data_IF_471546898320
#
_entry.id   IF_471546898320
#
_cell.length_a   1.000
_cell.length_b   1.000
_cell.length_c   1.000
_cell.angle_alpha   90.00
_cell.angle_beta   90.00
_cell.angle_gamma   90.00
#
_symmetry.space_group_name_H-M   'P 1'
#
loop_
_entity.id
_entity.type
_entity.pdbx_description
1 polymer ?
#
# COMPACT_ATOMS: atom_id res chain seq x y z
N UNK A 1 17.48 -19.48 0.97
CA UNK A 1 17.32 -18.93 2.36
C UNK A 1 17.04 -17.64 2.61
N UNK A 2 16.37 -16.76 1.53
CA UNK A 2 15.89 -15.56 1.30
C UNK A 2 14.58 -15.46 1.45
N UNK A 3 13.91 -16.73 0.55
CA UNK A 3 12.43 -16.97 0.94
C UNK A 3 11.82 -16.62 2.53
N UNK A 4 12.11 -17.82 3.26
CA UNK A 4 11.62 -17.80 4.32
C UNK A 4 12.01 -16.70 5.51
N UNK A 5 12.93 -15.87 5.59
CA UNK A 5 13.21 -14.26 6.10
C UNK A 5 12.04 -13.41 5.89
N UNK A 6 11.89 -13.74 3.81
CA UNK A 6 10.81 -12.47 3.54
C UNK A 6 9.30 -12.99 4.15
N UNK A 7 9.18 -14.72 4.07
CA UNK A 7 7.76 -14.63 4.75
C UNK A 7 7.81 -14.60 6.17
N UNK A 8 8.72 -14.57 6.85
CA UNK A 8 8.58 -14.25 8.01
C UNK A 8 7.97 -12.36 8.32
N UNK A 9 8.86 -11.37 7.71
CA UNK A 9 8.73 -10.74 7.23
C UNK A 9 7.53 -9.75 6.94
N UNK A 10 7.23 -10.34 5.93
CA UNK A 10 5.83 -10.01 5.25
C UNK A 10 4.57 -10.00 6.23
N UNK A 11 4.17 -10.87 7.14
CA UNK A 11 3.46 -10.54 8.60
C UNK A 11 3.50 -8.95 9.39
N UNK A 12 4.96 -8.54 9.40
CA UNK A 12 4.73 -7.68 10.09
C UNK A 12 5.13 -6.15 9.54
N UNK A 13 5.38 -6.36 8.12
CA UNK A 13 5.85 -5.12 7.19
C UNK A 13 4.68 -3.33 7.54
N UNK A 14 3.71 -4.13 8.59
CA UNK A 14 2.72 -2.53 8.64
C UNK A 14 4.17 -2.08 9.79
N UNK A 15 4.81 -2.68 10.41
CA UNK A 15 5.62 -1.76 11.72
C UNK A 15 6.81 -0.91 11.16
N UNK A 16 6.93 -1.32 9.76
CA UNK A 16 7.62 0.03 9.27
C UNK A 16 7.44 1.01 9.16
N UNK A 17 6.15 1.05 9.45
CA UNK A 17 5.33 2.44 9.13
C UNK A 17 4.91 2.70 11.24
N UNK A 18 5.50 4.33 11.25
CA UNK A 18 4.80 4.27 13.08
C UNK A 18 3.23 3.91 12.83
N UNK A 19 2.84 4.37 11.91
CA UNK A 19 1.00 4.23 12.07
C UNK A 19 0.87 3.75 10.48
N UNK A 20 0.30 2.49 10.41
CA UNK A 20 0.30 2.39 9.15
C UNK A 20 -1.03 2.80 8.61
N UNK A 21 -1.90 2.81 9.38
CA UNK A 21 -3.81 3.41 9.06
C UNK A 21 -3.19 4.98 8.16
N UNK A 22 -2.34 5.98 8.85
CA UNK A 22 -2.17 7.12 8.87
C UNK A 22 -1.18 7.08 7.35
N UNK A 23 -0.51 6.25 7.51
CA UNK A 23 1.08 6.47 6.26
C UNK A 23 -0.19 5.88 4.64
N UNK A 24 -1.03 4.87 4.83
CA UNK A 24 -1.86 4.64 4.12
C UNK A 24 -2.76 5.57 3.57
N UNK A 25 -3.77 6.41 4.22
CA UNK A 25 -4.14 7.58 4.21
C UNK A 25 -3.84 8.58 3.38
N UNK A 26 -2.42 8.92 3.89
CA UNK A 26 -1.68 9.87 3.45
C UNK A 26 -1.13 9.35 1.75
N UNK A 27 -0.55 8.69 1.46
CA UNK A 27 -0.16 7.99 0.13
C UNK A 27 -1.20 7.88 -0.55
N UNK A 28 -2.42 7.59 -0.62
CA UNK A 28 -3.75 7.34 -1.36
C UNK A 28 -3.88 8.79 -1.70
N UNK A 29 -3.49 9.64 -0.47
CA UNK A 29 -4.14 11.21 -0.66
C UNK A 29 -3.07 11.75 -1.77
N UNK A 30 -1.72 11.62 -1.75
CA UNK A 30 -0.90 12.20 -2.50
C UNK A 30 -1.01 11.45 -3.89
N UNK A 31 -1.08 9.79 -3.97
CA UNK A 31 -1.39 9.54 -5.64
C UNK A 31 -2.70 9.72 -6.27
N UNK A 32 -3.62 9.89 -5.86
CA UNK A 32 -4.62 9.93 -6.31
C UNK A 32 -4.91 11.00 -6.59
N UNK A 33 -4.07 12.70 -6.80
CA UNK A 33 -3.93 13.79 -7.41
C UNK A 33 -3.47 13.29 -8.88
N UNK A 34 -2.93 12.41 -9.43
CA UNK A 34 -2.20 12.05 -10.41
C UNK A 34 -3.15 10.78 -11.57
N UNK A 35 -4.54 10.26 -10.56
CA UNK A 35 -5.19 9.58 -11.27
C UNK A 35 -6.40 9.96 -11.63
N UNK A 36 -6.50 9.64 -12.88
CA UNK A 36 -8.40 10.05 -13.70
C UNK A 36 -9.07 9.96 -12.90
N UNK A 37 -10.35 10.66 -12.46
CA UNK A 37 -11.22 9.63 -11.61
C UNK A 37 -11.80 8.60 -11.93
N UNK A 38 -12.19 7.64 -11.96
CA UNK A 38 -12.77 6.51 -12.45
C UNK A 38 -12.02 5.54 -12.86
N UNK A 39 -10.54 5.69 -13.12
CA UNK A 39 -9.45 4.77 -13.85
C UNK A 39 -9.75 3.93 -12.89
N UNK A 40 -9.59 2.38 -13.94
CA UNK A 40 -9.11 1.23 -13.43
C UNK A 40 -7.47 1.53 -12.83
N UNK A 41 -6.72 1.43 -11.97
CA UNK A 41 -5.60 0.98 -11.42
C UNK A 41 -4.73 -0.06 -11.27
N UNK A 42 -3.62 -0.84 -11.67
CA UNK A 42 -3.25 -1.51 -11.30
C UNK A 42 -1.63 -1.35 -10.34
N UNK A 43 -1.88 -1.27 -9.39
CA UNK A 43 -0.01 -1.62 -8.31
C UNK A 43 0.50 -2.46 -8.44
N UNK A 44 1.68 -2.79 -9.49
CA UNK A 44 2.54 -3.80 -9.55
C UNK A 44 3.36 -3.89 -8.65
N UNK A 45 3.63 -4.81 -7.80
CA UNK A 45 4.17 -5.52 -6.76
C UNK A 45 3.93 -4.48 -5.60
N UNK A 46 2.45 -4.63 -5.19
CA UNK A 46 1.67 -3.54 -4.55
C UNK A 46 1.78 -3.94 -2.70
N UNK A 47 2.92 -5.04 -2.43
CA UNK A 47 3.30 -5.80 -0.85
C UNK A 47 2.11 -5.78 -0.19
N UNK A 48 2.33 -5.36 1.35
CA UNK A 48 0.92 -5.75 1.91
C UNK A 48 -0.30 -4.78 1.93
N UNK A 49 0.25 -3.89 0.98
CA UNK A 49 -1.38 -2.92 -0.10
C UNK A 49 -1.42 -1.53 0.44
N UNK A 50 -0.29 -0.82 0.81
CA UNK A 50 -0.19 0.33 1.44
C UNK A 50 -0.69 1.79 0.82
N UNK A 51 -0.69 1.43 -1.05
CA UNK A 51 -1.18 2.38 -1.82
C UNK A 51 -2.26 1.81 -2.13
N UNK A 52 -2.30 0.44 -3.10
CA UNK A 52 -3.20 -0.29 -3.35
C UNK A 52 -5.09 -0.17 -2.53
N UNK A 53 -4.82 -0.85 -1.39
CA UNK A 53 -6.02 -0.57 0.23
C UNK A 53 -6.43 1.13 0.00
N UNK A 54 -5.25 1.65 0.17
CA UNK A 54 -5.61 3.21 0.15
C UNK A 54 -6.53 4.04 -0.79
N UNK A 55 -5.92 3.25 -1.86
CA UNK A 55 -6.83 4.05 -3.53
C UNK A 55 -7.91 3.29 -3.38
N UNK A 56 -8.39 2.20 -2.92
CA UNK A 56 -9.37 1.74 -3.31
C UNK A 56 -10.50 1.97 -2.10
N UNK A 57 -10.37 2.54 -1.01
CA UNK A 57 -10.80 3.21 0.09
C UNK A 57 -11.38 4.44 -0.36
N UNK A 58 -11.06 5.32 -1.31
CA UNK A 58 -11.25 6.85 -2.03
C UNK A 58 -12.08 6.58 -3.09
N UNK A 59 -12.82 5.26 -3.78
CA UNK A 59 -13.42 5.24 -4.93
C UNK A 59 -12.87 4.79 -6.23
#
# INVERSE_FOLDING_TARGET
>A
MTGAFYDDLSGTYDLMFPDWDASMARQASQLAEFIPAGARVLDCACGIGTQAIGLALRG
#
